data_IF_768839965055
#
_entry.id   IF_768839965055
#
_cell.length_a   1.000
_cell.length_b   1.000
_cell.length_c   1.000
_cell.angle_alpha   90.00
_cell.angle_beta   90.00
_cell.angle_gamma   90.00
#
_symmetry.space_group_name_H-M   'P 1'
#
loop_
_entity.id
_entity.type
_entity.pdbx_description
1 polymer ?
#
# COMPACT_ATOMS: atom_id res chain seq x y z
N UNK A 1 -8.82 -6.44 33.34
CA UNK A 1 -8.61 -4.81 32.48
C UNK A 1 -6.88 -5.27 31.53
N UNK A 2 -6.51 -5.23 31.75
CA UNK A 2 -5.11 -5.53 30.84
C UNK A 2 -5.61 -6.57 29.50
N UNK A 3 -6.29 -7.43 30.24
CA UNK A 3 -6.90 -8.86 29.01
C UNK A 3 -7.79 -8.25 28.01
N UNK A 4 -8.90 -6.97 28.68
CA UNK A 4 -9.69 -6.84 27.57
C UNK A 4 -9.00 -5.25 26.85
N UNK A 5 -8.23 -4.44 27.10
CA UNK A 5 -7.46 -3.66 26.25
C UNK A 5 -6.65 -4.26 25.24
N UNK A 6 -6.31 -5.92 25.62
CA UNK A 6 -5.06 -6.23 24.54
C UNK A 6 -6.41 -7.03 23.65
N UNK A 7 -6.99 -7.24 23.99
CA UNK A 7 -8.07 -7.94 22.74
C UNK A 7 -8.31 -6.85 21.96
N UNK A 8 -9.13 -5.44 22.77
CA UNK A 8 -8.97 -4.24 21.48
C UNK A 8 -7.90 -3.52 20.89
N UNK A 9 -6.91 -4.09 21.09
CA UNK A 9 -5.43 -3.71 20.73
C UNK A 9 -5.23 -4.75 19.63
N UNK A 10 -5.53 -5.55 19.85
CA UNK A 10 -5.26 -6.73 18.70
C UNK A 10 -6.67 -6.48 17.53
N UNK A 11 -7.39 -6.21 17.48
CA UNK A 11 -8.99 -5.75 16.91
C UNK A 11 -8.47 -4.51 15.78
N UNK A 12 -7.94 -3.83 17.06
CA UNK A 12 -7.42 -2.66 15.83
C UNK A 12 -6.10 -2.65 15.29
N UNK A 13 -5.39 -3.69 15.62
CA UNK A 13 -4.51 -4.13 14.76
C UNK A 13 -4.94 -4.99 13.76
N UNK A 14 -5.70 -5.76 13.87
CA UNK A 14 -6.41 -6.43 12.83
C UNK A 14 -6.73 -5.49 11.47
N UNK A 15 -7.98 -4.40 12.06
CA UNK A 15 -8.52 -3.28 11.18
C UNK A 15 -7.28 -2.80 10.17
N UNK A 16 -6.21 -2.12 11.39
CA UNK A 16 -5.14 -1.24 10.45
C UNK A 16 -4.41 -2.09 9.71
N UNK A 17 -3.99 -3.57 9.74
CA UNK A 17 -3.33 -5.02 8.80
C UNK A 17 -4.20 -4.85 7.56
N UNK A 18 -5.23 -5.18 8.03
CA UNK A 18 -6.38 -4.87 6.43
C UNK A 18 -6.34 -4.00 5.61
N UNK A 19 -6.56 -2.61 6.46
CA UNK A 19 -6.37 -1.32 5.46
C UNK A 19 -5.24 -1.29 4.43
N UNK A 20 -3.72 -1.87 5.64
CA UNK A 20 -2.68 -1.71 4.63
C UNK A 20 -2.63 -2.73 3.14
N UNK A 21 -2.97 -4.15 3.66
CA UNK A 21 -3.37 -4.84 2.96
C UNK A 21 -4.17 -4.48 1.40
N UNK A 22 -5.22 -3.80 1.74
CA UNK A 22 -6.29 -3.29 0.62
C UNK A 22 -4.84 -2.11 -0.06
N UNK A 23 -4.21 -1.21 0.41
CA UNK A 23 -3.39 -0.17 -0.16
C UNK A 23 -2.17 -1.27 -1.00
N UNK A 24 -1.92 -2.12 0.07
CA UNK A 24 -0.83 -3.16 -1.00
C UNK A 24 -1.31 -3.77 -2.54
N UNK A 25 -2.69 -4.41 -2.18
CA UNK A 25 -3.58 -5.00 -2.94
C UNK A 25 -3.82 -3.40 -4.35
N UNK A 26 -3.92 -2.60 -3.94
CA UNK A 26 -4.30 -1.13 -4.94
C UNK A 26 -3.11 -1.37 -5.91
N UNK A 27 -2.21 -1.36 -4.52
CA UNK A 27 -0.23 -0.74 -5.25
C UNK A 27 -0.52 -2.07 -6.79
N UNK A 28 -0.31 -3.00 -6.42
CA UNK A 28 -0.04 -4.32 -7.20
C UNK A 28 -1.28 -4.55 -8.46
N UNK A 29 -2.21 -3.35 -8.43
CA UNK A 29 -3.48 -3.68 -9.73
C UNK A 29 -3.04 -2.22 -10.58
N UNK A 30 -2.18 -1.51 -10.34
CA UNK A 30 -1.94 -0.35 -11.25
C UNK A 30 -1.69 -0.41 -12.20
N UNK A 31 -2.46 -0.15 -13.60
CA UNK A 31 -1.98 -0.40 -14.92
C UNK A 31 -0.76 0.16 -15.11
N UNK A 32 -0.23 -0.58 -16.28
CA UNK A 32 1.02 0.14 -16.47
C UNK A 32 0.41 0.71 -18.42
N UNK A 33 0.78 1.68 -18.71
CA UNK A 33 -0.22 2.50 -19.74
C UNK A 33 1.04 3.67 -20.24
N UNK A 34 0.84 3.61 -21.83
CA UNK A 34 1.47 4.55 -22.52
C UNK A 34 0.85 5.97 -22.35
N UNK A 35 1.13 7.14 -21.93
CA UNK A 35 0.68 8.72 -21.96
C UNK A 35 -0.04 9.13 -23.09
N UNK A 36 0.24 8.48 -24.65
CA UNK A 36 -0.41 8.26 -25.51
C UNK A 36 -1.94 7.75 -25.42
N UNK A 37 -2.38 7.23 -24.06
CA UNK A 37 -3.49 6.40 -24.13
C UNK A 37 -3.97 5.29 -25.55
N UNK A 38 -4.84 5.36 -25.79
CA UNK A 38 -5.91 3.90 -27.02
C UNK A 38 -5.28 4.47 -28.07
N UNK A 39 -4.36 5.48 -28.56
CA UNK A 39 -3.88 5.41 -30.15
C UNK A 39 -2.40 5.30 -29.89
N UNK A 40 -1.82 4.76 -30.63
CA UNK A 40 0.06 4.68 -30.31
C UNK A 40 -0.08 5.71 -31.56
N UNK A 41 1.30 6.62 -31.35
CA UNK A 41 1.87 7.20 -32.71
C UNK A 41 2.43 6.25 -33.20
N UNK A 42 2.63 7.10 -34.64
CA UNK A 42 3.06 6.37 -36.19
C UNK A 42 4.98 6.03 -35.48
N UNK A 43 5.57 7.13 -34.96
CA UNK A 43 6.91 7.46 -34.58
C UNK A 43 6.92 6.61 -33.70
N UNK A 44 8.28 5.86 -33.80
CA UNK A 44 8.66 5.02 -32.89
C UNK A 44 9.11 5.44 -31.44
N UNK A 45 9.60 6.61 -31.78
CA UNK A 45 10.69 7.21 -31.12
C UNK A 45 9.30 8.07 -29.91
N UNK A 46 8.22 8.65 -30.16
CA UNK A 46 6.66 9.09 -29.73
C UNK A 46 6.14 7.73 -28.65
N UNK A 47 6.04 6.72 -29.51
CA UNK A 47 5.66 5.81 -28.72
C UNK A 47 6.93 5.29 -27.95
N UNK A 48 7.80 5.63 -27.89
CA UNK A 48 8.70 4.88 -26.77
C UNK A 48 8.91 6.00 -25.91
N UNK A 49 8.98 7.50 -26.24
CA UNK A 49 8.37 8.62 -25.07
C UNK A 49 7.09 8.52 -24.06
N UNK A 50 6.31 7.76 -24.90
CA UNK A 50 4.61 7.59 -24.04
C UNK A 50 5.34 6.17 -23.42
N UNK A 51 5.56 5.28 -23.31
CA UNK A 51 5.76 4.53 -23.02
C UNK A 51 6.46 4.42 -21.09
N UNK A 52 7.88 5.52 -21.85
CA UNK A 52 8.71 5.69 -20.67
C UNK A 52 8.21 6.45 -19.61
N UNK A 53 7.21 7.55 -20.25
CA UNK A 53 6.58 8.51 -19.54
C UNK A 53 5.02 7.51 -18.87
N UNK A 54 4.59 6.63 -19.31
CA UNK A 54 3.50 6.19 -18.62
C UNK A 54 4.35 4.97 -17.33
N UNK A 55 5.41 4.64 -17.37
CA UNK A 55 6.31 4.18 -16.74
C UNK A 55 6.29 4.79 -15.03
N UNK A 56 6.82 5.99 -15.91
CA UNK A 56 7.26 7.16 -14.71
C UNK A 56 5.81 7.57 -13.57
N UNK A 57 4.65 7.30 -14.56
CA UNK A 57 3.33 7.75 -13.88
C UNK A 57 2.89 6.22 -13.02
N UNK A 58 3.09 5.46 -13.44
CA UNK A 58 3.09 4.05 -12.94
C UNK A 58 3.88 4.29 -11.22
N UNK A 59 4.87 4.32 -11.69
CA UNK A 59 6.22 4.12 -10.35
C UNK A 59 5.50 5.03 -9.53
N UNK A 60 5.06 6.45 -9.89
CA UNK A 60 4.77 7.28 -9.10
C UNK A 60 3.31 7.35 -8.42
N UNK A 61 2.70 6.83 -8.82
CA UNK A 61 1.68 6.13 -8.21
C UNK A 61 1.58 5.36 -7.66
N UNK A 62 2.47 3.85 -7.93
CA UNK A 62 2.88 2.84 -6.56
C UNK A 62 3.40 3.36 -5.61
N UNK A 63 4.21 4.21 -5.61
CA UNK A 63 5.48 4.82 -4.75
C UNK A 63 4.46 5.45 -3.46
N UNK A 64 3.33 5.93 -4.13
CA UNK A 64 2.21 7.10 -3.20
C UNK A 64 1.38 5.49 -2.13
N UNK A 65 0.98 4.82 -3.12
CA UNK A 65 0.29 3.42 -2.57
C UNK A 65 1.30 3.16 -1.50
N UNK A 66 2.64 2.33 -1.67
CA UNK A 66 3.32 1.98 -1.26
C UNK A 66 3.62 2.78 0.30
N UNK A 67 3.90 3.89 0.30
CA UNK A 67 4.05 4.74 0.96
C UNK A 67 2.83 4.85 2.30
N UNK A 68 1.52 4.67 1.87
CA UNK A 68 0.76 4.54 2.63
C UNK A 68 0.25 3.09 2.98
N UNK A 69 0.19 1.93 2.15
CA UNK A 69 0.37 0.73 2.90
C UNK A 69 2.00 0.50 3.97
N UNK A 70 2.65 1.02 3.53
CA UNK A 70 4.10 0.90 4.59
C UNK A 70 3.66 2.15 6.04
N UNK A 71 2.57 2.91 6.33
CA UNK A 71 2.45 3.66 7.28
C UNK A 71 1.17 2.56 8.27
N UNK A 72 0.10 2.21 7.28
CA UNK A 72 -0.58 1.64 7.98
C UNK A 72 -0.14 -0.05 8.58
N UNK A 73 1.03 -0.57 7.94
CA UNK A 73 1.56 -1.52 8.31
C UNK A 73 2.33 -1.04 9.36
N UNK A 74 3.10 -0.22 9.55
CA UNK A 74 3.95 0.01 10.63
C UNK A 74 2.90 0.28 12.00
N UNK A 75 1.57 0.91 11.65
CA UNK A 75 0.73 1.10 13.18
C UNK A 75 0.12 -0.13 13.05
N UNK A 76 -0.23 -0.40 12.30
CA UNK A 76 -0.32 -2.38 12.80
C UNK A 76 0.56 -3.39 13.72
N UNK A 77 1.87 -3.20 12.84
CA UNK A 77 2.84 -3.99 13.68
C UNK A 77 3.10 -3.54 15.25
N UNK A 78 3.24 -2.04 15.03
CA UNK A 78 3.02 -1.21 16.61
C UNK A 78 2.36 -1.62 17.63
N UNK A 79 0.84 -1.21 17.08
CA UNK A 79 -0.39 -2.02 18.50
C UNK A 79 -0.44 -3.40 18.52
N UNK A 80 -0.06 -4.26 17.17
CA UNK A 80 0.28 -5.35 17.40
C UNK A 80 1.47 -6.03 18.52
N UNK A 81 2.52 -5.41 18.60
CA UNK A 81 3.48 -5.31 19.49
C UNK A 81 3.11 -5.15 21.03
N UNK A 82 2.67 -4.20 21.06
CA UNK A 82 2.12 -3.53 22.25
C UNK A 82 0.99 -4.40 22.64
N UNK A 83 0.09 -5.06 22.43
CA UNK A 83 -0.80 -5.92 22.70
C UNK A 83 -0.69 -6.96 22.72
N UNK A 84 1.14 -7.94 22.26
CA UNK A 84 1.62 -8.80 22.50
C UNK A 84 2.45 -8.53 23.98
N UNK A 85 2.65 -7.59 24.40
CA UNK A 85 3.56 -7.60 25.35
C UNK A 85 3.12 -6.94 26.73
N UNK A 86 1.09 -6.77 26.36
CA UNK A 86 0.29 -6.65 27.60
C UNK A 86 0.07 -7.92 27.92
N UNK A 87 -0.42 -8.62 26.95
CA UNK A 87 -0.69 -9.80 27.42
C UNK A 87 0.24 -11.08 28.19
N UNK A 88 1.18 -10.28 28.20
CA UNK A 88 2.67 -10.99 28.63
C UNK A 88 2.37 -10.59 30.30
N UNK A 89 1.63 -9.80 30.91
CA UNK A 89 1.60 -9.03 31.80
C UNK A 89 -0.05 -9.49 32.42
N UNK A 90 -0.72 -10.31 31.79
CA UNK A 90 -2.65 -10.93 31.93
C UNK A 90 -2.49 -11.95 32.18
#
# INVERSE_FOLDING_TARGET
MIRIISLGLMTLAAVTGFVAAWYWLQASKLPLEPAWGAVEPGDAEDAHMGWTAGMMKAFIDSAELNKKAARWTAASVAIASTAGMLALFA
#
